data_IF_068926506563
#
_entry.id   IF_068926506563
#
_cell.length_a   1.000
_cell.length_b   1.000
_cell.length_c   1.000
_cell.angle_alpha   90.00
_cell.angle_beta   90.00
_cell.angle_gamma   90.00
#
_symmetry.space_group_name_H-M   'P 1'
#
loop_
_entity.id
_entity.type
_entity.pdbx_description
1 polymer ?
#
# COMPACT_ATOMS: atom_id res chain seq x y z
N UNK A 1 -20.54 5.37 -12.51
CA UNK A 1 -19.20 5.08 -11.60
C UNK A 1 -19.97 5.02 -10.37
N UNK A 2 -19.47 4.44 -9.29
CA UNK A 2 -19.68 4.34 -8.07
C UNK A 2 -18.61 4.53 -7.18
N UNK A 3 -19.45 5.76 -5.85
CA UNK A 3 -18.20 6.07 -4.95
C UNK A 3 -18.44 5.27 -3.67
N UNK A 4 -17.54 4.64 -3.10
CA UNK A 4 -17.51 4.29 -1.75
C UNK A 4 -16.97 5.59 -0.64
N UNK A 5 -17.52 4.77 0.31
CA UNK A 5 -16.97 6.07 1.80
C UNK A 5 -15.64 5.75 2.34
N UNK A 6 -15.72 4.54 2.12
CA UNK A 6 -14.64 3.44 2.61
C UNK A 6 -13.21 3.08 1.58
N UNK A 7 -12.47 2.95 1.86
CA UNK A 7 -11.63 1.95 0.98
C UNK A 7 -10.40 1.17 1.52
N UNK A 8 -10.76 0.09 1.80
CA UNK A 8 -9.75 -0.61 2.70
C UNK A 8 -8.62 -0.66 2.19
N UNK A 9 -7.19 -1.12 3.05
CA UNK A 9 -6.21 -1.58 2.38
C UNK A 9 -5.72 -3.06 2.27
N UNK A 10 -5.65 -3.85 1.42
CA UNK A 10 -5.39 -5.07 1.62
C UNK A 10 -3.53 -5.17 1.26
N UNK A 11 -3.19 -6.08 1.97
CA UNK A 11 -1.58 -6.12 1.74
C UNK A 11 -1.39 -8.04 2.23
N UNK A 12 -0.28 -8.02 1.43
CA UNK A 12 0.53 -9.67 1.71
C UNK A 12 1.28 -9.79 3.07
N UNK A 13 0.83 -10.89 3.66
CA UNK A 13 2.18 -11.21 4.69
C UNK A 13 2.56 -13.13 4.28
N UNK A 14 3.94 -13.13 4.17
CA UNK A 14 4.70 -14.19 4.22
C UNK A 14 4.64 -14.83 5.01
N UNK A 15 4.20 -16.20 5.18
CA UNK A 15 4.40 -17.01 6.00
C UNK A 15 5.93 -17.91 5.86
N UNK A 16 6.13 -18.72 7.00
CA UNK A 16 7.38 -19.38 7.55
C UNK A 16 7.37 -20.23 6.23
N UNK A 17 6.54 -21.21 5.72
CA UNK A 17 6.87 -22.04 4.59
C UNK A 17 6.86 -21.12 3.22
N UNK A 18 7.33 -19.72 2.95
CA UNK A 18 7.38 -19.12 2.08
C UNK A 18 5.72 -19.24 1.12
N UNK A 19 4.88 -19.65 1.46
CA UNK A 19 3.17 -19.25 0.71
C UNK A 19 3.09 -17.83 1.82
N UNK A 20 1.89 -17.26 0.93
CA UNK A 20 1.32 -15.72 1.40
C UNK A 20 -0.15 -15.78 1.46
N UNK A 21 -0.53 -14.91 2.91
CA UNK A 21 -1.87 -14.93 2.84
C UNK A 21 -2.13 -13.08 3.11
N UNK A 22 -3.48 -12.91 2.78
CA UNK A 22 -4.13 -12.05 2.60
C UNK A 22 -4.25 -11.16 3.75
N UNK A 23 -3.95 -10.37 4.23
CA UNK A 23 -4.38 -9.08 5.15
C UNK A 23 -4.75 -7.90 4.86
N UNK A 24 -6.19 -7.50 5.52
CA UNK A 24 -7.35 -6.65 5.31
C UNK A 24 -7.25 -5.96 6.29
N UNK A 25 -6.68 -4.36 6.00
CA UNK A 25 -7.55 -3.54 7.03
C UNK A 25 -8.36 -2.93 6.65
N UNK A 26 -9.89 -2.37 7.50
CA UNK A 26 -10.74 -1.08 6.82
C UNK A 26 -10.54 -0.07 7.54
N UNK A 27 -10.92 0.61 6.10
CA UNK A 27 -10.76 2.26 6.42
C UNK A 27 -10.94 2.69 7.73
N UNK A 28 -10.14 3.05 8.43
CA UNK A 28 -10.37 3.56 10.02
C UNK A 28 -9.81 4.63 10.27
N UNK A 29 -10.59 5.78 10.39
CA UNK A 29 -10.23 7.10 11.11
C UNK A 29 -9.45 7.02 12.28
N UNK A 30 -8.78 6.57 12.03
CA UNK A 30 -7.98 6.75 13.67
C UNK A 30 -6.72 7.06 13.67
N UNK A 31 -6.29 7.12 15.06
CA UNK A 31 -4.82 7.58 14.92
C UNK A 31 -3.64 6.59 14.49
N UNK A 32 -2.65 6.80 13.76
CA UNK A 32 -1.65 6.68 13.42
C UNK A 32 -1.28 5.14 13.67
N UNK A 33 -0.87 5.57 15.00
CA UNK A 33 -0.59 4.30 15.89
C UNK A 33 -1.09 3.16 16.05
N UNK A 34 -2.67 3.55 16.01
CA UNK A 34 -3.60 2.49 16.28
C UNK A 34 -3.61 1.78 14.98
N UNK A 35 -3.23 2.51 13.74
CA UNK A 35 -3.91 1.34 13.04
C UNK A 35 -2.16 0.78 12.54
N UNK A 36 -1.41 1.47 12.63
CA UNK A 36 0.07 0.73 12.75
C UNK A 36 -0.24 -1.00 13.59
N UNK A 37 -1.17 -0.63 15.19
CA UNK A 37 -0.91 -1.65 15.46
C UNK A 37 -2.23 -2.39 15.06
N UNK A 38 -3.12 -2.10 14.43
CA UNK A 38 -4.00 -2.89 13.94
C UNK A 38 -3.24 -4.14 12.56
N UNK A 39 -2.83 -3.16 12.18
CA UNK A 39 -2.17 -3.82 10.94
C UNK A 39 -1.07 -4.97 11.73
N UNK A 40 -0.36 -5.11 12.64
CA UNK A 40 0.26 -5.77 13.45
C UNK A 40 0.20 -7.39 13.67
N UNK A 41 -1.44 -7.08 14.12
CA UNK A 41 -2.46 -8.43 14.23
C UNK A 41 -2.96 -8.80 13.56
N UNK A 42 -3.11 -8.08 11.90
CA UNK A 42 -3.13 -9.09 11.19
C UNK A 42 -2.21 -9.85 10.29
N UNK A 43 -1.65 -9.14 10.66
CA UNK A 43 0.30 -9.73 10.44
C UNK A 43 0.34 -11.50 11.18
N UNK A 44 0.72 -11.04 12.14
CA UNK A 44 0.51 -12.07 13.10
C UNK A 44 -0.81 -13.37 12.92
N UNK A 45 -2.13 -12.95 12.38
CA UNK A 45 -2.81 -13.91 12.43
C UNK A 45 -2.37 -14.71 11.10
N UNK A 46 -2.05 -13.95 9.49
CA UNK A 46 -1.58 -14.14 8.61
C UNK A 46 -0.58 -15.27 8.50
N UNK A 47 -0.06 -14.98 9.48
CA UNK A 47 1.57 -15.74 9.79
C UNK A 47 1.01 -17.03 10.41
N UNK A 48 -0.11 -17.11 11.07
CA UNK A 48 -0.20 -18.39 12.36
C UNK A 48 -1.29 -19.10 11.31
N UNK A 49 -1.70 -19.02 10.32
CA UNK A 49 -2.95 -20.11 9.30
C UNK A 49 -3.94 -19.09 8.53
N UNK A 50 -3.77 -17.83 7.82
CA UNK A 50 -4.45 -17.18 6.91
C UNK A 50 -3.76 -17.94 5.54
N UNK A 51 -4.73 -18.13 4.58
CA UNK A 51 -4.71 -18.76 3.10
C UNK A 51 -5.07 -17.54 2.60
N UNK A 52 -4.57 -17.47 1.41
CA UNK A 52 -5.03 -17.45 -0.21
C UNK A 52 -5.62 -17.37 -0.32
N UNK A 53 -7.13 -17.41 0.52
CA UNK A 53 -8.54 -17.92 -0.23
C UNK A 53 -8.43 -16.67 -1.44
N UNK A 54 -8.71 -17.45 -2.77
CA UNK A 54 -9.42 -17.18 -3.75
C UNK A 54 -10.43 -15.79 -3.45
N UNK A 55 -10.41 -14.48 -2.93
CA UNK A 55 -11.12 -14.30 -1.85
C UNK A 55 -11.98 -13.63 -2.94
N UNK A 56 -13.56 -14.12 -2.68
CA UNK A 56 -14.21 -13.11 -3.76
C UNK A 56 -14.55 -11.26 -2.90
N UNK A 57 -13.94 -11.56 -1.89
CA UNK A 57 -13.33 -9.93 -1.82
C UNK A 57 -12.82 -8.93 -2.33
N UNK A 58 -12.33 -10.27 -3.49
CA UNK A 58 -11.48 -8.82 -5.06
C UNK A 58 -12.78 -8.50 -5.54
N UNK A 59 -14.10 -8.21 -5.11
CA UNK A 59 -15.06 -7.62 -5.77
C UNK A 59 -15.24 -6.25 -4.60
N UNK A 60 -15.14 -6.48 -3.74
CA UNK A 60 -14.88 -5.23 -3.08
C UNK A 60 -13.82 -3.85 -3.30
N UNK A 61 -13.85 -2.48 -3.62
CA UNK A 61 -12.80 -2.38 -4.17
C UNK A 61 -12.12 -2.23 -2.61
N UNK A 62 -10.42 -1.71 -2.90
CA UNK A 62 -9.31 -1.90 -1.80
C UNK A 62 -8.55 -1.48 -2.89
N UNK A 63 -7.34 -0.93 -1.82
CA UNK A 63 -5.63 -0.64 -2.03
C UNK A 63 -5.21 -1.40 -1.93
N UNK A 64 -4.79 -1.95 -2.50
CA UNK A 64 -3.42 -3.11 -2.99
C UNK A 64 -1.96 -2.25 -2.40
N UNK A 65 -1.46 -2.99 -1.36
CA UNK A 65 -0.18 -2.67 -0.58
C UNK A 65 0.50 -3.41 -0.75
N UNK A 66 2.12 -3.08 -1.38
CA UNK A 66 2.73 -4.32 -1.51
C UNK A 66 4.31 -3.83 -1.00
N UNK A 67 4.85 -4.20 -0.07
CA UNK A 67 6.24 -3.35 0.33
C UNK A 67 6.98 -4.88 -0.45
N UNK A 68 8.19 -4.21 -1.18
CA UNK A 68 9.50 -5.11 -1.85
C UNK A 68 10.83 -4.91 -1.23
N UNK A 69 10.94 -4.86 0.33
CA UNK A 69 11.84 -4.25 0.98
C UNK A 69 13.53 -4.43 -0.05
N UNK A 70 13.41 -5.66 -0.31
CA UNK A 70 14.80 -5.90 -1.22
C UNK A 70 14.84 -5.71 -2.50
N UNK A 71 13.86 -4.83 -3.11
CA UNK A 71 14.26 -4.43 -4.27
C UNK A 71 14.47 -2.23 -4.74
N UNK A 72 15.52 -2.57 -4.93
CA UNK A 72 15.88 -1.20 -5.70
C UNK A 72 15.11 -0.57 -7.40
N UNK A 73 14.14 -0.18 -7.58
CA UNK A 73 13.57 -0.51 -9.24
C UNK A 73 13.28 1.35 -9.47
N UNK A 74 13.41 1.84 -10.84
CA UNK A 74 12.94 2.66 -10.99
C UNK A 74 11.69 2.60 -12.17
N UNK A 75 11.15 1.26 -12.34
CA UNK A 75 9.61 1.09 -12.58
C UNK A 75 9.26 -0.09 -12.39
N UNK A 76 7.97 -0.43 -11.84
CA UNK A 76 7.55 -1.49 -11.78
C UNK A 76 6.05 -1.31 -12.19
N UNK A 77 5.63 -2.42 -12.91
CA UNK A 77 4.42 -2.77 -13.52
C UNK A 77 3.69 -3.77 -12.92
N UNK A 78 2.27 -3.63 -12.20
CA UNK A 78 1.75 -4.77 -11.86
C UNK A 78 0.72 -5.46 -13.12
N UNK A 79 0.49 -7.08 -12.84
CA UNK A 79 -0.61 -7.76 -13.24
C UNK A 79 -1.79 -6.86 -13.47
N UNK A 80 -2.58 -6.64 -14.81
CA UNK A 80 -3.49 -6.15 -14.81
C UNK A 80 -4.53 -7.24 -15.23
N UNK A 81 -5.87 -7.44 -14.62
CA UNK A 81 -7.06 -8.24 -14.77
C UNK A 81 -7.48 -8.17 -16.07
N UNK A 82 -8.43 -8.98 -16.63
CA UNK A 82 -9.04 -9.25 -17.49
C UNK A 82 -10.75 -9.85 -17.35
N UNK A 83 -11.30 -8.95 -17.38
CA UNK A 83 -11.45 -7.16 -17.83
C UNK A 83 -10.30 -6.45 -16.54
N UNK A 84 -10.44 -5.11 -16.90
CA UNK A 84 -9.98 -4.35 -15.85
C UNK A 84 -9.91 -4.20 -14.82
N UNK A 85 -9.57 -4.33 -13.79
CA UNK A 85 -10.38 -3.93 -12.21
C UNK A 85 -10.19 -2.34 -11.77
N UNK A 86 -10.87 -2.06 -11.16
CA UNK A 86 -10.56 -0.45 -10.48
C UNK A 86 -9.78 -0.41 -9.10
N UNK A 87 -9.06 -1.55 -8.67
CA UNK A 87 -8.97 -1.13 -7.15
C UNK A 87 -7.45 -0.48 -7.90
N UNK A 88 -6.57 0.02 -6.69
CA UNK A 88 -5.54 0.93 -6.66
C UNK A 88 -4.41 -0.06 -6.15
N UNK A 89 -3.67 0.26 -7.05
CA UNK A 89 -2.16 -0.89 -6.78
C UNK A 89 -1.19 0.42 -5.75
N UNK A 90 -0.63 0.35 -5.11
CA UNK A 90 0.22 0.84 -4.16
C UNK A 90 1.46 -0.22 -4.18
N UNK A 91 2.71 0.20 -4.49
CA UNK A 91 4.42 -0.60 -4.08
C UNK A 91 5.51 0.76 -3.97
N UNK A 92 6.25 -0.04 -2.69
CA UNK A 92 7.10 0.20 -2.64
C UNK A 92 8.42 -0.17 -2.38
N UNK A 93 9.31 0.19 -2.79
CA UNK A 93 10.79 -0.55 -2.49
C UNK A 93 11.32 -0.33 -1.28
N UNK A 94 12.98 -0.92 -1.30
CA UNK A 94 14.04 -0.22 -0.86
C UNK A 94 14.15 1.03 -0.15
N UNK A 95 14.68 1.22 1.20
CA UNK A 95 15.06 2.69 1.47
C UNK A 95 16.40 2.96 1.17
N UNK A 96 17.02 3.56 0.38
CA UNK A 96 18.45 4.07 -0.19
C UNK A 96 18.60 5.48 0.31
N UNK A 97 20.11 5.91 -0.27
CA UNK A 97 20.22 7.01 -0.05
C UNK A 97 21.04 7.56 -1.12
N UNK A 98 20.45 8.88 -1.65
CA UNK A 98 20.76 9.45 -2.46
C UNK A 98 20.93 10.79 -2.17
N UNK A 99 22.11 11.67 -2.55
CA UNK A 99 22.08 12.51 -2.63
C UNK A 99 22.32 13.41 -0.67
N UNK A 100 22.43 12.23 0.33
CA UNK A 100 22.29 13.24 1.43
C UNK A 100 21.08 12.60 1.98
N UNK A 101 20.44 12.38 1.04
CA UNK A 101 18.36 11.81 1.77
C UNK A 101 17.86 10.43 1.34
N UNK A 102 17.65 10.14 2.19
CA UNK A 102 16.97 8.92 2.40
C UNK A 102 15.91 8.94 1.82
N UNK A 103 15.82 7.89 0.33
CA UNK A 103 14.96 7.83 -0.78
C UNK A 103 14.11 6.54 -0.97
N UNK A 104 12.95 6.53 -1.40
CA UNK A 104 12.07 5.53 -1.31
C UNK A 104 11.56 5.28 -2.87
N UNK A 105 11.54 4.51 -3.31
CA UNK A 105 10.97 4.14 -4.44
C UNK A 105 9.17 4.07 -4.69
N UNK A 106 8.17 4.89 -4.89
CA UNK A 106 6.96 4.45 -4.95
C UNK A 106 6.27 4.17 -6.13
N UNK A 107 5.83 3.43 -6.72
CA UNK A 107 4.89 3.22 -7.85
C UNK A 107 3.42 3.22 -7.38
N UNK A 108 2.52 3.75 -8.05
CA UNK A 108 0.87 3.42 -8.14
C UNK A 108 0.77 3.13 -9.28
N UNK A 109 -0.30 2.14 -9.20
CA UNK A 109 -1.47 2.16 -10.68
C UNK A 109 -2.90 1.76 -10.59
N UNK A 110 -3.21 2.97 -11.87
CA UNK A 110 -5.32 3.21 -11.22
C UNK A 110 -5.71 3.27 -12.49
N UNK A 111 -6.65 2.73 -12.52
CA UNK A 111 -7.80 2.73 -13.67
C UNK A 111 -8.19 4.26 -14.75
N UNK A 112 -7.07 4.34 -15.97
CA UNK A 112 -7.08 5.96 -16.08
C UNK A 112 -8.95 6.36 -16.56
N UNK A 113 -9.84 5.40 -16.45
CA UNK A 113 -10.88 6.06 -16.43
C UNK A 113 -11.54 6.85 -15.50
N UNK A 114 -10.82 6.45 -14.03
CA UNK A 114 -11.17 6.80 -12.55
C UNK A 114 -9.92 7.92 -12.19
N UNK A 115 -9.04 8.07 -12.79
CA UNK A 115 -7.85 9.05 -12.49
C UNK A 115 -6.80 9.57 -13.42
N UNK A 116 -6.39 10.44 -13.33
CA UNK A 116 -5.52 10.52 -14.71
C UNK A 116 -4.19 11.38 -13.91
N UNK A 117 -3.78 11.94 -14.19
CA UNK A 117 -1.76 12.93 -14.21
C UNK A 117 -1.92 13.57 -12.96
N UNK A 118 -3.03 14.74 -12.80
CA UNK A 118 -3.29 15.59 -11.58
C UNK A 118 -3.46 14.80 -10.25
N UNK A 119 -4.60 13.79 -10.37
CA UNK A 119 -4.99 12.98 -9.23
C UNK A 119 -3.61 12.11 -8.97
N UNK A 120 -3.21 11.84 -9.73
CA UNK A 120 -1.32 11.10 -9.47
C UNK A 120 -0.70 11.80 -8.66
N UNK A 121 -0.39 13.52 -9.70
CA UNK A 121 0.19 14.08 -8.57
C UNK A 121 0.48 14.65 -7.59
N UNK A 122 -1.44 14.64 -7.35
CA UNK A 122 -1.63 15.06 -5.85
C UNK A 122 -1.81 13.88 -4.72
N UNK A 123 -1.34 12.36 -5.43
CA UNK A 123 -1.24 11.45 -4.44
C UNK A 123 0.14 11.48 -4.14
N UNK A 124 1.08 11.43 -5.21
CA UNK A 124 2.67 11.59 -4.75
C UNK A 124 2.88 13.10 -3.53
N UNK A 125 2.02 14.18 -3.61
CA UNK A 125 2.41 15.45 -2.77
C UNK A 125 1.79 15.40 -1.25
N UNK A 126 0.43 14.81 -1.63
CA UNK A 126 0.45 14.30 0.06
C UNK A 126 0.80 12.99 0.84
N UNK A 127 1.42 12.38 -0.12
CA UNK A 127 2.10 11.46 0.26
C UNK A 127 3.79 11.78 1.14
N UNK A 128 4.27 12.52 0.11
CA UNK A 128 5.41 13.44 0.87
C UNK A 128 5.21 13.92 2.16
N UNK A 129 4.47 14.69 1.97
CA UNK A 129 3.72 15.88 3.38
C UNK A 129 3.51 14.53 4.86
N UNK A 130 2.78 13.65 4.33
CA UNK A 130 2.44 12.76 5.48
C UNK A 130 3.30 12.08 5.85
N UNK A 131 4.59 11.76 5.04
CA UNK A 131 5.79 11.08 5.28
C UNK A 131 6.95 12.18 6.04
N UNK A 132 6.90 13.22 5.76
CA UNK A 132 7.55 14.37 6.58
C UNK A 132 7.10 15.01 7.63
N UNK A 133 5.78 14.54 7.70
CA UNK A 133 5.25 14.74 9.38
C UNK A 133 5.25 13.61 10.11
N UNK A 134 5.48 12.24 9.87
CA UNK A 134 5.75 11.76 10.79
C UNK A 134 7.55 11.55 10.83
N UNK A 135 8.46 12.17 9.93
CA UNK A 135 9.58 11.81 10.58
C UNK A 135 10.08 13.03 10.40
N UNK A 136 10.01 14.24 11.34
CA UNK A 136 10.31 14.96 11.34
C UNK A 136 11.77 15.32 11.07
N UNK A 137 12.26 15.94 11.13
CA UNK A 137 13.96 16.52 10.57
C UNK A 137 14.14 17.04 11.98
N UNK A 138 15.46 16.77 12.37
CA UNK A 138 16.14 17.36 14.02
C UNK A 138 16.52 19.08 13.72
N UNK A 139 16.18 19.66 12.73
CA UNK A 139 16.68 20.90 12.50
C UNK A 139 15.33 22.01 13.25
N UNK A 140 14.58 21.43 13.74
CA UNK A 140 13.08 22.35 14.10
C UNK A 140 13.15 22.06 16.31
N UNK A 141 14.22 21.53 16.45
CA UNK A 141 14.33 21.72 18.01
C UNK A 141 15.24 22.94 18.28
#
# INVERSE_FOLDING_TARGET
MVEYDECPVSFTEMKPDGSYAYCRMESARVPYEDYIAMGRVQQAAARQGGTIETDRRAESPSIFASCLPWLNYTSLTHPACTPADSNVRVSWGQLFMRCGMTQLSVSIQVHHALADGWHIARFYRALEEEITALCPTEENQ
#
